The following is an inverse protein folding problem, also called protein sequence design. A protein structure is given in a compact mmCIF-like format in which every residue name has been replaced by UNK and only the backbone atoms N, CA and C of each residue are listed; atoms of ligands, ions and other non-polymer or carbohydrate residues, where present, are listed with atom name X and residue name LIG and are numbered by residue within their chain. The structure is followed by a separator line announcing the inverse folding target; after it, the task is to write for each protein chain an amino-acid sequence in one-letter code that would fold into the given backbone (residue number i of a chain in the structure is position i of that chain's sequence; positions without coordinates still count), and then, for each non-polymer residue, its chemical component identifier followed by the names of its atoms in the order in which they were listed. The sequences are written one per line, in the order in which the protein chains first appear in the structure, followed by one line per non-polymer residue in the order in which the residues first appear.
data_IF_734521842837
#
_entry.id   IF_734521842837
#
_cell.length_a   1.000
_cell.length_b   1.000
_cell.length_c   1.000
_cell.angle_alpha   90.00
_cell.angle_beta   90.00
_cell.angle_gamma   90.00
#
_symmetry.space_group_name_H-M   'P 1'
#
loop_
_entity.id
_entity.type
_entity.pdbx_description
1 polymer ?
#
# COMPACT_ATOMS: atom_id res chain seq x y z
N UNK A 1 -2.48 2.29 11.52
CA UNK A 1 -3.38 2.59 11.07
C UNK A 1 -3.26 1.88 9.38
N UNK A 2 -2.02 2.96 8.99
CA UNK A 2 -1.39 2.77 7.61
C UNK A 2 -0.43 1.38 7.74
N UNK A 3 0.12 0.88 8.56
CA UNK A 3 1.48 -0.47 8.75
C UNK A 3 0.41 -1.70 8.96
N UNK A 4 -0.42 -1.18 9.47
CA UNK A 4 -1.76 -2.75 9.65
C UNK A 4 -2.67 -2.90 8.27
N UNK A 5 -3.16 -1.51 7.83
CA UNK A 5 -3.82 -1.75 6.54
C UNK A 5 -2.88 -2.08 5.30
N UNK A 6 -1.34 -1.63 5.00
CA UNK A 6 -0.43 -1.73 4.27
C UNK A 6 -0.20 -4.24 4.70
N UNK A 7 0.16 -4.03 5.59
CA UNK A 7 0.06 -5.61 5.68
C UNK A 7 -1.18 -6.33 5.59
N UNK A 8 -2.24 -5.92 5.79
CA UNK A 8 -3.55 -6.66 5.46
C UNK A 8 -3.62 -7.07 4.09
N UNK A 9 -3.29 -5.62 3.24
CA UNK A 9 -3.42 -5.76 1.57
C UNK A 9 -2.48 -6.65 1.39
N UNK A 10 -1.04 -7.05 1.64
CA UNK A 10 -0.11 -8.07 1.37
C UNK A 10 -0.43 -9.46 1.68
N UNK A 11 -1.30 -9.17 2.58
CA UNK A 11 -1.63 -10.52 3.68
C UNK A 11 -2.71 -11.40 2.22
N UNK A 12 -3.83 -10.30 2.26
CA UNK A 12 -4.89 -10.43 1.11
C UNK A 12 -4.37 -11.46 -0.19
N UNK A 13 -3.34 -10.36 -0.78
CA UNK A 13 -2.79 -11.11 -2.02
C UNK A 13 -2.19 -12.73 -1.59
N UNK A 14 -2.25 -12.75 -0.41
CA UNK A 14 -0.83 -14.14 -0.59
C UNK A 14 0.57 -13.68 -0.57
N UNK A 15 1.17 -12.69 -0.61
CA UNK A 15 2.19 -12.08 -0.93
C UNK A 15 3.00 -12.01 0.71
N UNK A 16 4.55 -12.32 0.30
CA UNK A 16 5.82 -12.06 1.06
C UNK A 16 5.96 -10.79 1.17
N UNK A 17 6.75 -9.77 2.13
CA UNK A 17 6.93 -8.85 1.82
C UNK A 17 8.13 -8.49 0.34
N UNK A 18 8.71 -8.98 -0.28
CA UNK A 18 9.58 -8.92 -1.08
C UNK A 18 8.58 -9.27 -2.80
N UNK A 19 7.58 -9.74 -2.64
CA UNK A 19 6.94 -10.15 -3.94
C UNK A 19 6.04 -8.63 -3.66
N UNK A 20 5.32 -8.29 -2.86
CA UNK A 20 4.64 -7.24 -2.42
C UNK A 20 5.56 -5.84 -3.03
N UNK A 21 6.67 -5.99 -2.57
CA UNK A 21 8.27 -4.44 -3.17
C UNK A 21 7.96 -4.97 -4.40
N UNK A 22 8.03 -5.82 -5.36
CA UNK A 22 7.91 -6.08 -6.55
C UNK A 22 6.80 -5.62 -7.18
N UNK A 23 5.75 -6.05 -6.93
CA UNK A 23 4.23 -6.07 -7.46
C UNK A 23 4.14 -4.27 -7.36
N UNK A 24 4.58 -3.66 -5.77
CA UNK A 24 4.27 -1.79 -6.28
C UNK A 24 5.85 -0.99 -6.66
N UNK A 25 6.61 -2.16 -7.00
CA UNK A 25 7.86 -1.21 -7.20
C UNK A 25 8.42 -0.66 -6.07
N UNK A 26 8.41 -0.77 -5.36
CA UNK A 26 9.21 -0.33 -3.91
C UNK A 26 9.97 -1.19 -3.71
N UNK A 27 11.15 -0.78 -2.82
CA UNK A 27 11.84 -1.58 -2.52
C UNK A 27 11.90 -2.17 -1.55
N UNK A 28 12.23 -3.23 -1.00
CA UNK A 28 12.18 -4.45 0.02
C UNK A 28 12.12 -3.79 1.37
N UNK A 29 12.88 -2.90 1.77
CA UNK A 29 13.43 -2.46 2.77
C UNK A 29 12.30 -0.97 3.32
N UNK A 30 12.10 -0.91 1.91
CA UNK A 30 11.14 0.57 1.83
C UNK A 30 9.71 0.08 2.28
N UNK A 31 9.21 -1.39 1.79
CA UNK A 31 7.98 -1.66 2.46
C UNK A 31 8.26 -2.20 3.59
N UNK A 32 9.30 -2.82 3.75
CA UNK A 32 9.45 -3.79 5.34
C UNK A 32 9.49 -2.28 6.49
N UNK A 33 10.17 -1.09 6.36
CA UNK A 33 10.24 0.40 6.84
C UNK A 33 8.84 0.42 7.30
N UNK A 34 7.70 0.50 5.82
CA UNK A 34 6.48 1.51 6.24
C UNK A 34 5.59 0.12 6.80
N UNK A 35 5.83 -0.98 6.32
CA UNK A 35 5.18 -2.38 7.70
C UNK A 35 5.53 -2.17 9.04
N UNK A 36 6.62 -1.67 9.11
CA UNK A 36 7.14 -1.16 10.62
C UNK A 36 6.95 0.24 10.92
N UNK A 37 5.92 0.60 10.55
CA UNK A 37 5.55 2.15 11.17
C UNK A 37 6.70 3.21 10.58
N UNK A 38 7.49 3.30 9.46
CA UNK A 38 7.69 4.49 8.65
C UNK A 38 6.05 5.03 8.41
N UNK A 39 6.74 6.81 8.31
CA UNK A 39 5.33 7.22 7.34
C UNK A 39 5.79 7.23 6.32
N UNK A 40 4.77 7.35 5.41
CA UNK A 40 5.02 7.27 3.79
C UNK A 40 5.02 8.86 3.19
N UNK A 41 6.08 8.46 1.93
CA UNK A 41 6.31 9.56 1.35
C UNK A 41 5.15 9.51 0.48
N UNK A 42 5.10 10.94 -0.78
CA UNK A 42 4.33 10.97 -1.47
C UNK A 42 4.18 9.79 -2.76
N UNK A 43 5.49 9.81 -3.54
CA UNK A 43 6.04 8.64 -3.64
C UNK A 43 5.71 7.24 -3.50
N UNK A 44 5.62 6.79 -2.10
CA UNK A 44 5.67 5.47 -1.88
C UNK A 44 4.02 5.67 -1.63
N UNK A 45 3.18 6.20 -1.40
CA UNK A 45 1.60 6.39 -1.25
C UNK A 45 1.01 6.11 -3.03
N UNK A 46 1.57 6.68 -4.09
CA UNK A 46 1.36 6.76 -5.33
C UNK A 46 1.13 4.77 -5.53
N UNK A 47 2.66 4.49 -5.94
CA UNK A 47 2.79 2.90 -5.80
C UNK A 47 2.44 2.00 -5.34
N UNK A 48 2.19 2.57 -3.71
CA UNK A 48 1.52 1.56 -3.31
C UNK A 48 -0.30 1.01 -3.49
N UNK A 49 -0.99 2.40 -3.64
CA UNK A 49 -1.96 2.77 -4.43
C UNK A 49 -2.04 2.15 -5.88
N UNK A 50 -1.40 2.16 -6.52
CA UNK A 50 -1.21 1.40 -7.67
C UNK A 50 -1.31 0.17 -7.68
N UNK A 51 0.14 -0.81 -7.11
CA UNK A 51 0.71 -1.34 -7.45
C UNK A 51 -0.38 -2.78 -5.97
N UNK A 52 -1.63 -2.25 -5.36
CA UNK A 52 -2.47 -2.65 -4.87
C UNK A 52 -3.97 -2.36 -5.38
N UNK A 53 -3.86 -1.44 -6.27
CA UNK A 53 -5.42 -1.13 -6.68
C UNK A 53 -6.04 -0.65 -5.94
N UNK A 54 -5.59 0.35 -5.23
CA UNK A 54 -6.47 0.96 -4.05
C UNK A 54 -6.18 2.36 -4.39
N UNK A 55 -7.62 3.27 -3.63
CA UNK A 55 -6.87 4.76 -3.51
C UNK A 55 -6.00 4.66 -1.89
N UNK A 56 -5.23 5.93 -2.33
CA UNK A 56 -4.91 6.57 -1.28
C UNK A 56 -5.47 6.89 0.19
N UNK A 57 -6.71 7.53 0.26
CA UNK A 57 -7.24 7.40 1.23
C UNK A 57 -7.97 6.36 1.98
N UNK A 58 -7.88 4.96 0.71
CA UNK A 58 -7.89 3.70 1.85
C UNK A 58 -6.70 3.49 2.57
N UNK A 59 -5.50 3.36 1.34
CA UNK A 59 -4.37 3.54 2.51
C UNK A 59 -3.97 4.05 3.65
N UNK A 60 -4.39 5.38 3.64
CA UNK A 60 -4.43 5.85 4.56
C UNK A 60 -5.59 6.12 5.99
N UNK A 61 -6.25 4.94 5.48
CA UNK A 61 -7.57 4.95 7.02
C UNK A 61 -8.55 5.93 6.81
N UNK A 62 -8.80 6.91 5.77
CA UNK A 62 -10.00 7.57 5.42
C UNK A 62 -11.07 7.44 5.62
N UNK A 63 -11.44 6.19 4.73
CA UNK A 63 -12.14 5.44 3.95
C UNK A 63 -11.83 3.61 4.10
N UNK A 64 -12.89 2.94 4.26
CA UNK A 64 -12.85 1.41 4.22
C UNK A 64 -13.39 1.15 2.60
N UNK A 65 -13.42 1.93 2.03
CA UNK A 65 -14.07 2.01 0.37
C UNK A 65 -12.72 1.60 -0.46
N UNK A 66 -12.00 0.85 -0.74
CA UNK A 66 -10.31 0.98 -1.60
C UNK A 66 -10.95 1.15 -2.52
N UNK A 67 -11.98 2.07 -3.51
CA UNK A 67 -11.81 2.53 -5.09
C UNK A 67 -12.36 3.79 -5.10
N UNK A 68 -12.33 4.89 -3.16
CA UNK A 68 -12.41 5.83 -3.28
C UNK A 68 -11.91 6.16 -4.02
N UNK A 69 -12.31 7.61 -5.08
CA UNK A 69 -11.84 8.27 -6.00
C UNK A 69 -10.57 7.84 -6.67
N UNK A 70 -10.80 6.71 -7.09
CA UNK A 70 -9.91 6.03 -8.47
C UNK A 70 -10.72 6.48 -9.53
N UNK A 71 -9.43 7.34 -10.13
CA UNK A 71 -10.09 8.09 -11.77
C UNK A 71 -10.05 7.21 -12.27
N UNK A 72 -11.70 6.47 -12.71
CA UNK A 72 -11.74 5.80 -13.78
C UNK A 72 -11.04 6.42 -14.80
N UNK A 73 -9.99 5.79 -15.44
CA UNK A 73 -9.82 6.60 -17.02
C UNK A 73 -10.53 5.21 -18.30
#
# INVERSE_FOLDING_TARGET
MFPERLKALRKKNGWTQREAAEATGMSYRGLQDLEAGKKPGYDSLLKLADGFEVSVDYLMGRTDDPRLHQLDE
#
